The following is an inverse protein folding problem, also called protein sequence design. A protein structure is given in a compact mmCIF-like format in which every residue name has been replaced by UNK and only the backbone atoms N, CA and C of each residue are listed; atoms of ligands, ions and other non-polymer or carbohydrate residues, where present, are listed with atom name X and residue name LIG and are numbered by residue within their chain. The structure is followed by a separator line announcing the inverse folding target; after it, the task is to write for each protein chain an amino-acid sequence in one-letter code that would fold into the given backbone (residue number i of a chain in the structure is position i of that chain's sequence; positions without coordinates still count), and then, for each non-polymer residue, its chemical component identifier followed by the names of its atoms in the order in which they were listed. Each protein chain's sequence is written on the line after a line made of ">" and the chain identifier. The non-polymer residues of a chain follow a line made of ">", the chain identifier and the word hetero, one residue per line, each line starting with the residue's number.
data_IF_785767200834
#
_entry.id   IF_785767200834
#
_cell.length_a   1.000
_cell.length_b   1.000
_cell.length_c   1.000
_cell.angle_alpha   90.00
_cell.angle_beta   90.00
_cell.angle_gamma   90.00
#
_symmetry.space_group_name_H-M   'P 1'
#
loop_
_entity.id
_entity.type
_entity.pdbx_description
1 polymer ?
#
# COMPACT_ATOMS: atom_id res chain seq x y z
N UNK A 1 17.70 18.12 -14.80
CA UNK A 1 17.42 18.68 -15.88
C UNK A 1 17.11 17.36 -16.66
N UNK A 2 15.80 17.11 -17.36
CA UNK A 2 15.10 16.32 -17.61
C UNK A 2 16.12 15.51 -18.93
N UNK A 3 16.44 16.54 -19.71
CA UNK A 3 17.49 16.26 -20.68
C UNK A 3 18.78 15.93 -20.63
N UNK A 4 19.19 16.20 -19.05
CA UNK A 4 20.81 15.50 -19.08
C UNK A 4 20.24 13.92 -18.50
N UNK A 5 19.10 13.88 -17.50
CA UNK A 5 18.60 12.34 -17.21
C UNK A 5 18.25 11.27 -18.55
N UNK A 6 17.53 11.95 -19.64
CA UNK A 6 17.18 11.21 -20.30
C UNK A 6 18.97 10.52 -21.04
N UNK A 7 19.81 11.54 -21.04
CA UNK A 7 21.16 11.11 -22.06
C UNK A 7 22.25 10.12 -21.25
N UNK A 8 21.59 10.83 -19.32
CA UNK A 8 22.66 9.64 -18.85
C UNK A 8 21.77 8.02 -18.57
N UNK A 9 20.68 8.05 -18.26
CA UNK A 9 19.82 6.69 -18.64
C UNK A 9 20.28 5.89 -20.42
N UNK A 10 20.43 6.47 -21.42
CA UNK A 10 20.97 5.85 -22.80
C UNK A 10 22.38 5.35 -22.53
N UNK A 11 23.31 6.55 -21.66
CA UNK A 11 24.74 6.09 -21.66
C UNK A 11 24.55 4.67 -20.80
N UNK A 12 24.12 4.94 -19.55
CA UNK A 12 23.92 3.98 -18.83
C UNK A 12 23.20 2.40 -19.37
N UNK A 13 22.73 2.55 -20.36
CA UNK A 13 22.59 1.34 -20.90
C UNK A 13 23.15 0.53 -21.61
N UNK A 14 23.50 1.52 -22.47
CA UNK A 14 24.56 1.04 -23.57
C UNK A 14 25.92 0.70 -22.87
N UNK A 15 26.60 1.36 -21.55
CA UNK A 15 27.67 1.18 -21.63
C UNK A 15 27.77 -0.19 -20.17
N UNK A 16 26.80 -0.86 -19.97
CA UNK A 16 26.60 -1.98 -19.03
C UNK A 16 28.10 -1.87 -17.80
N UNK A 17 27.23 -0.60 -17.02
CA UNK A 17 28.33 -0.51 -16.02
C UNK A 17 28.16 -0.93 -14.37
N UNK A 18 28.85 -1.99 -15.05
CA UNK A 18 28.06 -3.14 -13.97
C UNK A 18 28.44 -2.97 -12.21
N UNK A 19 28.98 -1.85 -12.20
CA UNK A 19 29.73 -1.33 -10.82
C UNK A 19 29.66 0.02 -10.48
N UNK A 20 29.15 0.69 -11.42
CA UNK A 20 28.68 2.18 -10.98
C UNK A 20 27.59 2.63 -10.06
N UNK A 21 28.01 2.93 -9.11
CA UNK A 21 27.15 3.82 -8.36
C UNK A 21 26.64 5.01 -7.97
N UNK A 22 25.22 5.33 -8.85
CA UNK A 22 24.91 6.31 -9.26
C UNK A 22 23.97 7.10 -7.65
N UNK A 23 23.89 7.93 -7.42
CA UNK A 23 23.25 8.83 -6.48
C UNK A 23 22.43 10.06 -7.05
N UNK A 24 21.10 9.82 -7.21
CA UNK A 24 20.48 10.99 -7.61
C UNK A 24 20.22 11.80 -6.65
N UNK A 25 20.32 12.99 -6.16
CA UNK A 25 20.00 13.55 -5.44
C UNK A 25 19.17 14.87 -5.51
N UNK A 26 18.08 15.20 -4.81
CA UNK A 26 17.19 16.40 -5.03
C UNK A 26 16.12 16.24 -3.59
N UNK A 27 15.48 17.54 -4.17
CA UNK A 27 14.65 17.92 -2.78
C UNK A 27 13.16 16.72 -3.63
N UNK A 28 12.00 16.23 -2.37
CA UNK A 28 11.57 15.39 -2.63
C UNK A 28 10.43 15.79 -3.81
N UNK A 29 10.26 16.82 -4.32
CA UNK A 29 9.44 17.51 -5.48
C UNK A 29 10.25 16.88 -6.78
N UNK A 30 11.49 17.16 -6.73
CA UNK A 30 12.48 16.99 -8.55
C UNK A 30 12.37 15.36 -8.24
N UNK A 31 12.81 14.74 -7.39
CA UNK A 31 12.76 13.32 -7.54
C UNK A 31 11.56 12.81 -7.44
N UNK A 32 10.74 13.07 -7.14
CA UNK A 32 9.00 12.68 -7.44
C UNK A 32 8.51 13.13 -9.07
N UNK A 33 9.40 14.18 -9.58
CA UNK A 33 8.95 14.45 -11.01
C UNK A 33 9.53 13.13 -11.72
N UNK A 34 11.15 13.16 -11.43
CA UNK A 34 12.21 12.12 -12.21
C UNK A 34 11.10 10.42 -11.98
N UNK A 35 10.54 10.12 -11.37
CA UNK A 35 10.59 8.71 -10.67
C UNK A 35 8.99 8.46 -11.55
N UNK A 36 8.25 9.50 -11.37
CA UNK A 36 6.98 9.78 -12.03
C UNK A 36 7.16 9.82 -13.42
N UNK A 37 7.82 10.63 -14.06
CA UNK A 37 8.59 10.45 -15.79
C UNK A 37 9.27 9.21 -15.83
N UNK A 38 9.77 8.46 -15.26
CA UNK A 38 10.78 7.10 -15.50
C UNK A 38 11.02 6.30 -14.81
N UNK A 39 9.47 6.15 -14.04
CA UNK A 39 10.10 5.05 -13.10
C UNK A 39 9.50 3.88 -13.70
N UNK A 40 8.84 3.35 -14.34
CA UNK A 40 9.32 2.11 -15.20
C UNK A 40 10.68 2.21 -16.20
N UNK A 41 11.37 2.74 -16.52
CA UNK A 41 12.56 2.84 -17.13
C UNK A 41 13.48 2.75 -15.95
N UNK A 42 13.31 3.26 -14.47
CA UNK A 42 14.24 2.99 -13.54
C UNK A 42 14.47 1.48 -12.97
N UNK A 43 12.99 0.39 -13.38
CA UNK A 43 13.01 -0.61 -12.86
C UNK A 43 14.14 -1.71 -13.31
N UNK A 44 14.50 -0.92 -15.18
CA UNK A 44 15.37 -1.87 -15.64
C UNK A 44 16.74 -1.84 -15.01
N UNK A 45 17.25 -1.11 -13.86
CA UNK A 45 18.37 -0.38 -13.41
C UNK A 45 19.05 -1.29 -12.37
N UNK A 46 18.80 -2.68 -12.53
CA UNK A 46 18.63 -3.53 -11.35
C UNK A 46 19.86 -3.59 -9.85
N UNK A 47 20.72 -2.14 -10.02
CA UNK A 47 21.77 -2.10 -9.02
C UNK A 47 22.51 -0.92 -9.22
N UNK A 48 22.59 -0.15 -7.87
CA UNK A 48 23.48 0.90 -8.19
C UNK A 48 22.89 2.60 -8.14
N UNK A 49 21.53 2.69 -8.29
CA UNK A 49 21.12 3.78 -8.06
C UNK A 49 20.09 3.89 -6.92
N UNK A 50 20.64 4.91 -6.30
CA UNK A 50 20.03 5.81 -4.85
C UNK A 50 19.89 7.29 -5.25
N UNK A 51 18.29 7.12 -4.89
CA UNK A 51 17.76 8.63 -4.00
C UNK A 51 17.63 9.18 -3.22
N UNK A 52 18.76 10.30 -2.36
CA UNK A 52 19.06 11.30 -1.63
C UNK A 52 17.95 12.24 -1.58
N UNK A 53 16.83 12.60 -0.93
CA UNK A 53 16.24 13.88 -1.01
C UNK A 53 16.90 14.56 0.11
N UNK A 54 17.01 15.63 -0.08
CA UNK A 54 17.59 17.03 0.52
C UNK A 54 17.48 18.10 0.97
N UNK A 55 15.79 18.06 1.12
CA UNK A 55 15.11 18.95 1.70
C UNK A 55 14.15 18.45 3.05
N UNK A 56 14.61 17.65 3.22
CA UNK A 56 13.85 16.70 4.24
C UNK A 56 12.71 16.53 4.96
N UNK A 57 11.85 16.61 3.35
CA UNK A 57 10.60 15.91 3.31
C UNK A 57 10.31 14.58 2.94
N UNK A 58 9.26 14.40 3.13
CA UNK A 58 8.77 12.82 2.52
C UNK A 58 9.37 13.00 0.95
N UNK A 59 9.18 11.70 0.29
CA UNK A 59 9.18 11.31 -0.93
C UNK A 59 7.76 10.96 -1.46
N UNK A 60 7.12 11.44 -2.34
CA UNK A 60 6.23 10.89 -2.26
C UNK A 60 6.18 9.66 -3.62
N UNK A 61 5.91 8.43 -3.63
CA UNK A 61 5.69 7.65 -4.43
C UNK A 61 4.51 6.88 -4.47
N UNK A 62 4.24 6.25 -6.25
CA UNK A 62 2.85 5.63 -6.36
C UNK A 62 3.49 4.15 -5.07
N UNK A 63 2.65 3.26 -5.10
CA UNK A 63 2.93 1.87 -4.13
C UNK A 63 3.25 0.68 -5.94
N UNK A 64 3.26 0.93 -6.66
CA UNK A 64 3.97 0.26 -8.13
C UNK A 64 4.49 0.83 -7.85
N UNK A 65 5.57 1.44 -7.67
CA UNK A 65 7.04 2.27 -8.09
C UNK A 65 7.65 1.51 -6.87
N UNK A 66 7.35 1.39 -5.77
CA UNK A 66 8.00 1.24 -4.80
C UNK A 66 8.50 0.03 -4.62
N UNK A 67 7.86 -1.00 -5.03
CA UNK A 67 8.80 -2.02 -5.00
C UNK A 67 9.87 -1.84 -5.94
N UNK A 68 10.19 -1.59 -6.44
CA UNK A 68 11.47 -0.88 -7.10
C UNK A 68 12.54 -0.44 -6.81
N UNK A 69 11.86 1.07 -5.52
CA UNK A 69 12.91 2.58 -4.99
C UNK A 69 12.64 1.61 -3.62
N UNK A 70 12.00 0.90 -2.99
CA UNK A 70 12.19 0.84 -1.89
C UNK A 70 13.93 1.04 -0.97
N UNK A 71 14.34 0.22 -1.29
CA UNK A 71 15.67 -0.34 -1.26
C UNK A 71 16.57 0.85 -1.69
N UNK A 72 16.27 1.61 -2.55
CA UNK A 72 17.05 3.06 -3.16
C UNK A 72 16.85 4.16 -2.44
N UNK A 73 15.86 4.60 -1.46
CA UNK A 73 15.82 5.66 -1.26
C UNK A 73 16.38 6.03 0.14
N UNK A 74 17.09 6.94 0.21
CA UNK A 74 17.49 7.69 0.94
C UNK A 74 16.61 8.72 1.94
N UNK A 75 15.69 8.48 2.96
CA UNK A 75 15.18 9.36 2.98
C UNK A 75 13.68 8.89 3.21
N UNK A 76 12.61 9.80 4.40
CA UNK A 76 11.19 8.89 4.89
C UNK A 76 10.53 8.76 2.89
N UNK A 77 9.96 8.21 3.15
CA UNK A 77 8.88 7.67 2.06
C UNK A 77 7.30 7.73 2.23
N UNK A 78 6.46 8.80 1.87
CA UNK A 78 5.15 8.69 1.64
C UNK A 78 4.41 7.77 0.54
N UNK A 79 3.62 6.61 0.77
CA UNK A 79 3.39 6.06 -0.10
C UNK A 79 1.99 6.25 -0.53
N UNK A 80 1.78 6.49 -1.95
CA UNK A 80 -0.04 7.22 -2.48
C UNK A 80 -0.10 5.84 -3.47
N UNK A 81 -1.48 5.63 -3.01
CA UNK A 81 -2.07 4.60 -4.48
C UNK A 81 -3.78 5.04 -3.92
N UNK A 82 -4.33 4.00 -5.11
CA UNK A 82 -5.86 3.29 -4.66
C UNK A 82 -5.95 2.14 -3.54
N UNK A 83 -6.99 1.68 -3.23
CA UNK A 83 -7.43 0.74 -2.54
C UNK A 83 -6.85 -0.46 -2.80
N UNK A 84 -6.20 -0.65 -4.09
CA UNK A 84 -6.17 -1.92 -4.70
C UNK A 84 -4.62 -1.95 -4.85
N UNK A 85 -3.85 -0.67 -5.21
CA UNK A 85 -2.47 -0.50 -4.88
C UNK A 85 -1.91 -0.77 -3.91
N UNK A 86 -2.45 -0.08 -3.02
CA UNK A 86 -2.11 0.00 -1.15
C UNK A 86 -2.39 -1.68 -0.83
N UNK A 87 -3.68 -1.98 -1.12
CA UNK A 87 -3.59 -3.76 -0.46
C UNK A 87 -2.62 -4.75 -1.26
N UNK A 88 -2.14 -4.42 -2.68
CA UNK A 88 -0.80 -5.04 -3.39
C UNK A 88 0.26 -4.58 -2.38
N UNK A 89 0.55 -3.24 -2.19
CA UNK A 89 1.58 -3.30 -1.27
C UNK A 89 1.51 -3.53 -0.35
N UNK A 90 0.60 -4.07 0.77
CA UNK A 90 0.50 -4.43 2.44
C UNK A 90 0.70 -6.06 1.99
N UNK A 91 0.55 -6.75 1.28
CA UNK A 91 0.94 -8.14 0.72
C UNK A 91 2.24 -8.31 0.99
N UNK A 92 3.57 -7.35 0.95
CA UNK A 92 4.76 -7.18 1.13
C UNK A 92 4.94 -6.68 2.30
N UNK A 93 6.52 -6.59 2.60
CA UNK A 93 6.97 -5.99 4.05
C UNK A 93 7.21 -4.66 3.48
N UNK A 94 6.82 -4.02 4.86
CA UNK A 94 7.02 -2.56 4.31
C UNK A 94 8.10 -2.14 5.05
N UNK A 95 8.63 -1.33 3.80
CA UNK A 95 10.20 -1.24 4.30
C UNK A 95 10.49 0.01 5.34
N UNK A 96 11.28 0.23 6.07
CA UNK A 96 11.35 0.91 7.34
C UNK A 96 11.63 2.50 6.91
N UNK A 97 11.67 2.87 6.12
CA UNK A 97 12.01 4.84 5.20
C UNK A 97 10.45 4.98 5.02
N UNK A 98 9.48 3.91 5.11
CA UNK A 98 7.71 4.21 4.34
C UNK A 98 7.58 5.31 5.98
N UNK A 99 6.85 6.44 6.24
CA UNK A 99 6.61 7.02 7.62
C UNK A 99 5.02 7.38 7.28
N UNK A 100 4.23 7.23 5.65
CA UNK A 100 3.38 7.54 5.38
C UNK A 100 2.69 7.25 4.11
N UNK A 101 1.07 6.53 5.05
CA UNK A 101 0.41 5.53 3.49
C UNK A 101 -0.62 6.54 3.36
N UNK A 102 -0.45 7.00 1.98
CA UNK A 102 -2.36 7.43 1.64
C UNK A 102 -2.82 7.44 0.92
N UNK A 103 -4.18 6.99 0.79
CA UNK A 103 -5.04 6.84 -0.40
C UNK A 103 -5.99 7.97 -1.14
N UNK A 104 -5.59 7.44 -2.31
CA UNK A 104 -6.59 8.31 -3.48
C UNK A 104 -8.16 8.13 -3.65
N UNK A 105 -8.75 7.11 -2.51
CA UNK A 105 -9.93 6.92 -2.75
C UNK A 105 -10.68 7.62 -1.46
N UNK A 106 -11.70 7.55 -1.35
CA UNK A 106 -12.19 8.12 -0.29
C UNK A 106 -12.01 7.55 1.11
N UNK A 107 -12.16 6.02 0.50
CA UNK A 107 -11.90 5.45 2.33
C UNK A 107 -11.10 4.38 1.26
N UNK A 108 -10.30 3.84 2.09
CA UNK A 108 -9.12 2.48 2.25
C UNK A 108 -10.01 1.00 2.44
N UNK A 109 -10.14 0.15 1.42
CA UNK A 109 -10.83 -0.71 1.32
C UNK A 109 -9.47 -1.64 1.32
N UNK A 110 -9.35 -2.76 2.19
CA UNK A 110 -8.72 -3.38 2.53
C UNK A 110 -8.69 -4.93 2.67
N UNK A 111 -8.15 -6.67 2.30
CA UNK A 111 -9.04 -7.77 3.15
C UNK A 111 -8.25 -7.48 4.79
N UNK A 112 -8.95 -8.81 5.54
CA UNK A 112 -8.06 -8.68 7.03
C UNK A 112 -6.50 -9.12 6.61
N UNK A 113 -5.96 -9.57 6.03
CA UNK A 113 -4.69 -9.85 5.71
C UNK A 113 -3.77 -8.37 5.19
N UNK A 114 -4.66 -7.97 4.65
CA UNK A 114 -3.84 -7.00 4.64
C UNK A 114 -4.02 -5.44 5.38
N UNK A 115 -5.25 -6.00 6.27
CA UNK A 115 -5.24 -4.46 7.39
C UNK A 115 -4.50 -4.93 8.45
N UNK A 116 -3.87 -6.27 9.02
CA UNK A 116 -2.67 -6.92 9.84
C UNK A 116 -1.77 -6.55 9.39
N UNK A 117 -0.97 -6.25 8.33
CA UNK A 117 -0.03 -5.23 7.82
C UNK A 117 0.08 -4.02 7.37
N UNK A 118 -0.77 -3.40 7.84
CA UNK A 118 -1.27 -1.76 7.78
C UNK A 118 -0.34 -1.74 9.07
N UNK A 119 0.49 -0.17 8.86
CA UNK A 119 0.43 0.14 9.98
C UNK A 119 -0.20 1.14 11.08
N UNK A 120 0.12 1.42 12.36
CA UNK A 120 -0.54 1.95 13.41
C UNK A 120 -0.53 3.12 13.05
N UNK A 121 0.42 4.10 12.37
CA UNK A 121 0.23 5.66 12.06
C UNK A 121 -0.64 5.90 10.99
N UNK A 122 -1.26 4.40 10.49
CA UNK A 122 -1.95 4.72 9.02
C UNK A 122 -4.03 5.50 9.97
N UNK A 123 -4.34 6.54 9.84
CA UNK A 123 -5.42 6.94 10.72
C UNK A 123 -6.84 7.36 10.21
N UNK A 124 -6.74 7.54 8.73
CA UNK A 124 -7.95 7.40 8.54
C UNK A 124 -8.99 6.25 7.94
N UNK A 125 -10.12 6.48 7.41
CA UNK A 125 -10.98 5.16 7.66
C UNK A 125 -11.18 3.63 6.79
N UNK A 126 -11.15 2.61 7.47
CA UNK A 126 -11.36 1.81 6.36
C UNK A 126 -12.64 1.51 6.21
N UNK A 127 -12.79 0.37 5.23
CA UNK A 127 -13.37 -0.62 4.83
C UNK A 127 -12.81 -1.90 4.71
N UNK A 128 -13.27 -3.12 5.27
CA UNK A 128 -12.64 -4.48 5.82
C UNK A 128 -13.62 -5.05 4.69
N UNK A 129 -13.32 -5.68 3.13
CA UNK A 129 -13.48 -6.53 2.72
C UNK A 129 -13.50 -7.69 2.50
N UNK A 130 -14.16 -8.98 3.03
CA UNK A 130 -13.20 -10.17 3.14
C UNK A 130 -14.56 -11.28 3.49
N UNK A 131 -14.20 -12.41 3.17
CA UNK A 131 -15.24 -13.60 3.18
C UNK A 131 -15.63 -13.60 4.81
N UNK A 132 -16.58 -14.54 4.50
CA UNK A 132 -17.14 -14.54 5.83
C UNK A 132 -16.05 -14.83 7.25
N UNK A 133 -15.51 -15.96 6.67
CA UNK A 133 -14.95 -16.50 7.84
C UNK A 133 -13.43 -15.62 8.25
N UNK A 134 -13.05 -14.95 7.24
CA UNK A 134 -11.74 -13.94 7.42
C UNK A 134 -12.24 -12.89 8.92
N UNK A 135 -13.38 -12.14 8.84
CA UNK A 135 -14.15 -11.11 8.67
C UNK A 135 -14.35 -12.15 10.40
N UNK A 136 -15.03 -13.03 10.92
CA UNK A 136 -15.21 -13.79 11.57
C UNK A 136 -13.76 -13.77 12.90
N UNK A 137 -12.88 -14.57 12.32
CA UNK A 137 -11.95 -14.31 12.86
C UNK A 137 -11.15 -13.42 13.29
N UNK A 138 -11.32 -12.39 12.73
CA UNK A 138 -10.40 -11.31 12.73
C UNK A 138 -11.27 -10.38 14.18
N UNK A 139 -12.63 -10.50 13.92
CA UNK A 139 -13.61 -10.00 15.29
C UNK A 139 -13.42 -10.75 16.59
N UNK A 140 -13.42 -11.95 16.47
CA UNK A 140 -13.00 -13.10 17.43
C UNK A 140 -11.50 -13.15 18.90
N UNK A 141 -10.35 -12.11 17.30
CA UNK A 141 -9.07 -12.10 17.35
C UNK A 141 -8.94 -10.61 18.21
N UNK A 142 -10.41 -9.53 18.32
CA UNK A 142 -10.13 -8.49 18.76
C UNK A 142 -9.39 -7.51 17.70
N UNK A 143 -8.67 -7.88 16.58
CA UNK A 143 -8.34 -7.37 15.49
C UNK A 143 -8.23 -5.88 14.69
N UNK A 144 -9.75 -5.84 14.41
CA UNK A 144 -10.33 -4.80 13.86
C UNK A 144 -10.41 -3.53 15.14
N UNK A 145 -9.28 -2.69 14.83
CA UNK A 145 -9.73 -1.18 15.50
C UNK A 145 -10.64 -0.26 15.44
N UNK A 146 -10.59 1.12 16.10
CA UNK A 146 -11.41 2.15 15.99
C UNK A 146 -11.60 2.68 14.38
N UNK A 147 -10.17 2.55 13.69
CA UNK A 147 -10.35 2.89 12.24
C UNK A 147 -11.25 2.16 11.39
N UNK A 148 -11.34 0.95 11.59
CA UNK A 148 -12.50 0.07 10.88
C UNK A 148 -14.18 0.71 10.54
N UNK A 149 -14.76 1.40 9.91
CA UNK A 149 -16.07 1.81 10.26
C UNK A 149 -16.79 1.02 9.10
N UNK A 150 -16.76 0.14 8.28
CA UNK A 150 -17.46 -0.81 7.52
C UNK A 150 -17.07 -2.17 7.72
N UNK A 151 -17.74 -2.61 7.39
CA UNK A 151 -17.38 -4.35 7.40
C UNK A 151 -17.92 -4.62 6.11
N UNK A 152 -17.64 -5.52 4.86
CA UNK A 152 -18.23 -5.88 3.39
C UNK A 152 -17.77 -7.09 3.46
N UNK A 153 -18.89 -8.17 3.02
CA UNK A 153 -19.04 -9.55 2.41
C UNK A 153 -18.93 -9.65 1.53
N UNK A 154 -17.23 -10.52 0.96
CA UNK A 154 -17.24 -10.54 -0.60
C UNK A 154 -18.08 -12.32 -0.23
N UNK A 155 -18.88 -12.14 -1.26
CA UNK A 155 -19.69 -13.88 -1.69
C UNK A 155 -18.17 -14.20 -1.90
N UNK A 156 -17.82 -15.68 -1.30
CA UNK A 156 -17.02 -16.61 -1.50
C UNK A 156 -17.87 -17.48 -2.36
N UNK A 157 -17.52 -17.37 -3.80
CA UNK A 157 -18.18 -18.53 -4.97
C UNK A 157 -17.76 -19.53 -4.35
N UNK A 158 -17.93 -20.35 -3.27
CA UNK A 158 -18.00 -21.65 -3.29
C UNK A 158 -19.23 -22.14 -4.47
N UNK A 159 -18.71 -22.21 -5.66
CA UNK A 159 -19.30 -23.01 -6.59
C UNK A 159 -19.70 -24.56 -6.22
N UNK A 160 -20.95 -24.42 -5.53
CA UNK A 160 -21.14 -26.18 -5.26
C UNK A 160 -23.27 -25.60 -5.42
N UNK A 161 -23.26 -25.69 -6.65
CA UNK A 161 -24.36 -26.42 -7.56
C UNK A 161 -25.21 -25.57 -7.12
N UNK A 162 -25.78 -24.61 -7.66
CA UNK A 162 -27.28 -24.01 -7.87
C UNK A 162 -28.13 -23.82 -6.90
N UNK A 163 -27.75 -22.59 -6.33
CA UNK A 163 -27.96 -21.56 -5.15
C UNK A 163 -28.15 -20.15 -6.19
N UNK A 164 -29.10 -19.57 -6.14
CA UNK A 164 -29.16 -18.45 -6.50
C UNK A 164 -29.57 -17.23 -5.57
N UNK A 165 -28.94 -17.88 -4.24
CA UNK A 165 -29.36 -16.86 -3.02
C UNK A 165 -28.17 -16.56 -2.61
N UNK A 166 -27.57 -15.21 -3.20
CA UNK A 166 -26.52 -14.88 -1.60
C UNK A 166 -27.13 -14.44 -0.42
N UNK A 167 -26.09 -15.56 0.36
CA UNK A 167 -26.89 -15.27 1.67
C UNK A 167 -25.55 -14.15 1.98
N UNK A 168 -26.57 -12.71 2.74
CA UNK A 168 -25.11 -11.74 3.13
C UNK A 168 -25.39 -11.63 4.65
N UNK A 169 -25.90 -12.93 5.28
CA UNK A 169 -25.37 -13.33 6.56
C UNK A 169 -24.48 -13.34 6.83
N UNK A 170 -23.68 -12.94 8.23
CA UNK A 170 -22.63 -12.52 8.85
C UNK A 170 -23.22 -13.51 10.27
N UNK A 171 -22.90 -14.83 10.29
CA UNK A 171 -22.53 -15.92 11.53
C UNK A 171 -21.55 -15.39 12.69
N UNK A 172 -21.88 -14.74 13.44
CA UNK A 172 -21.19 -14.53 14.59
C UNK A 172 -21.06 -15.51 15.86
N UNK A 173 -20.14 -15.38 17.14
CA UNK A 173 -20.08 -15.81 18.16
C UNK A 173 -21.05 -14.51 18.72
N UNK A 174 -20.91 -14.95 20.37
CA UNK A 174 -21.80 -14.19 20.71
C UNK A 174 -21.20 -12.77 21.55
N UNK A 175 -20.00 -13.06 21.64
CA UNK A 175 -18.79 -12.27 21.79
C UNK A 175 -17.85 -11.39 20.83
N UNK A 176 -18.25 -11.93 19.89
CA UNK A 176 -17.75 -11.30 18.51
C UNK A 176 -19.09 -10.38 18.71
N UNK A 177 -20.21 -10.76 18.31
CA UNK A 177 -21.25 -9.95 17.84
C UNK A 177 -21.26 -8.43 18.98
N UNK A 178 -20.88 -8.72 20.70
CA UNK A 178 -20.68 -7.38 21.30
C UNK A 178 -19.53 -6.84 20.92
N UNK A 179 -18.68 -7.00 20.07
CA UNK A 179 -17.42 -6.05 19.56
C UNK A 179 -17.75 -5.14 18.51
N UNK A 180 -18.81 -5.84 17.71
CA UNK A 180 -19.10 -5.42 16.34
C UNK A 180 -20.74 -4.14 16.94
N UNK A 181 -21.42 -4.65 17.83
CA UNK A 181 -22.44 -3.91 18.58
C UNK A 181 -21.88 -2.89 18.91
N UNK A 182 -20.98 -2.87 20.34
CA UNK A 182 -19.92 -1.89 20.39
C UNK A 182 -19.29 -0.65 19.81
N UNK A 183 -18.54 -0.88 18.34
CA UNK A 183 -18.05 -0.12 17.41
C UNK A 183 -19.73 0.45 16.62
N UNK A 184 -20.31 0.08 16.14
CA UNK A 184 -21.84 0.64 15.65
C UNK A 184 -22.61 1.92 16.88
N UNK A 185 -22.65 1.25 17.78
CA UNK A 185 -22.77 2.21 18.89
C UNK A 185 -22.29 3.72 19.11
N UNK A 186 -21.32 3.36 18.97
CA UNK A 186 -19.99 4.76 18.88
C UNK A 186 -20.04 5.49 17.94
N UNK A 187 -20.68 5.11 16.45
CA UNK A 187 -20.65 6.07 15.34
C UNK A 187 -22.22 6.59 15.26
N UNK A 188 -22.97 6.67 16.17
CA UNK A 188 -24.72 6.81 16.04
C UNK A 188 -24.34 8.60 16.14
#
# INVERSE_FOLDING_TARGET
>A
DSSTWSTLTSEIALKNLGNLEIVVTGTASELKTLIDTYGTTLTNYSSGLTFKVTDGNELQVSSAVLDTLDARVDGAITVSGDSSDIGSFLDNAIPDNVKTITTTDTVLSLSVDQFRNLPSYYSADIVISDGEKNIVDALSEDLLDDRVTHLVLTSESTDIGNSTSVDNSLTVTAAAAANILSKIVQNS
#
